data_IF_290498408002
#
_entry.id   IF_290498408002
#
_cell.length_a   1.000
_cell.length_b   1.000
_cell.length_c   1.000
_cell.angle_alpha   90.00
_cell.angle_beta   90.00
_cell.angle_gamma   90.00
#
_symmetry.space_group_name_H-M   'P 1'
#
loop_
_entity.id
_entity.type
_entity.pdbx_description
1 polymer ?
#
# COMPACT_ATOMS: atom_id res chain seq x y z
N UNK A 1 -18.23 -10.11 29.90
CA UNK A 1 -18.24 -10.95 28.84
C UNK A 1 -17.95 -9.47 27.29
N UNK A 2 -17.74 -8.73 27.25
CA UNK A 2 -17.58 -7.81 25.84
C UNK A 2 -15.97 -7.82 25.47
N UNK A 3 -15.13 -8.29 26.03
CA UNK A 3 -13.61 -8.42 25.22
C UNK A 3 -13.52 -9.28 23.90
N UNK A 4 -14.09 -10.11 23.58
CA UNK A 4 -13.69 -11.08 22.73
C UNK A 4 -14.89 -10.63 21.61
N UNK A 5 -16.06 -9.78 21.81
CA UNK A 5 -16.54 -9.13 20.45
C UNK A 5 -15.94 -8.08 19.83
N UNK A 6 -15.19 -6.94 20.83
CA UNK A 6 -14.21 -5.72 20.88
C UNK A 6 -12.87 -6.46 19.85
N UNK A 7 -12.55 -7.46 20.16
CA UNK A 7 -11.35 -8.04 19.44
C UNK A 7 -11.62 -8.29 18.31
N UNK A 8 -11.96 -9.21 17.86
CA UNK A 8 -12.76 -9.79 16.75
C UNK A 8 -13.44 -8.64 15.86
N UNK A 9 -14.43 -7.99 16.00
CA UNK A 9 -14.15 -6.58 15.35
C UNK A 9 -13.38 -5.60 14.93
N UNK A 10 -12.02 -5.77 15.93
CA UNK A 10 -10.53 -4.94 15.37
C UNK A 10 -9.36 -6.01 14.80
N UNK A 11 -9.85 -7.06 14.63
CA UNK A 11 -9.37 -8.20 13.72
C UNK A 11 -9.77 -7.59 12.41
N UNK A 12 -10.99 -7.78 12.05
CA UNK A 12 -11.85 -7.85 10.99
C UNK A 12 -11.65 -6.28 10.65
N UNK A 13 -11.36 -5.43 11.13
CA UNK A 13 -10.65 -3.98 10.58
C UNK A 13 -9.60 -4.08 10.42
N UNK A 14 -8.67 -4.66 11.21
CA UNK A 14 -6.99 -4.99 10.28
C UNK A 14 -6.95 -5.50 9.24
N UNK A 15 -7.37 -6.20 8.43
CA UNK A 15 -7.44 -7.37 7.82
C UNK A 15 -8.32 -6.47 6.41
N UNK A 16 -9.68 -5.66 7.01
CA UNK A 16 -10.61 -4.47 5.56
C UNK A 16 -9.42 -3.59 5.30
N UNK A 17 -8.69 -3.33 6.36
CA UNK A 17 -7.99 -2.05 6.08
C UNK A 17 -6.74 -2.52 5.38
N UNK A 18 -6.03 -3.18 5.59
CA UNK A 18 -5.06 -4.16 5.13
C UNK A 18 -5.18 -4.31 3.48
N UNK A 19 -6.46 -4.60 3.26
CA UNK A 19 -6.69 -5.55 1.83
C UNK A 19 -7.27 -3.95 1.10
N UNK A 20 -7.75 -3.01 1.35
CA UNK A 20 -7.91 -1.59 0.96
C UNK A 20 -7.00 -0.96 0.37
N UNK A 21 -5.26 -0.99 1.66
CA UNK A 21 -4.36 -0.23 1.15
C UNK A 21 -3.65 -0.69 -0.70
N UNK A 22 -3.65 -2.40 -0.19
CA UNK A 22 -3.28 -3.25 -1.25
C UNK A 22 -4.05 -2.96 -2.43
N UNK A 23 -5.23 -2.71 -2.11
CA UNK A 23 -5.73 -2.58 -3.79
C UNK A 23 -5.66 -0.89 -3.44
N UNK A 24 -5.52 -0.25 -3.13
CA UNK A 24 -5.27 1.19 -3.60
C UNK A 24 -4.23 1.38 -4.41
N UNK A 25 -2.65 0.45 -4.02
CA UNK A 25 -1.52 0.57 -4.32
C UNK A 25 -1.38 -0.11 -5.75
N UNK A 26 -2.18 -1.05 -6.03
CA UNK A 26 -2.44 -1.48 -7.09
C UNK A 26 -3.41 -0.32 -8.29
N UNK A 27 -4.12 0.20 -7.97
CA UNK A 27 -4.88 1.37 -8.26
C UNK A 27 -3.99 2.20 -8.60
N UNK A 28 -3.02 2.83 -7.95
CA UNK A 28 -1.96 3.93 -8.30
C UNK A 28 -1.03 3.18 -9.10
N UNK A 29 -0.74 2.32 -9.62
CA UNK A 29 0.30 1.65 -9.96
C UNK A 29 -0.27 2.02 -11.18
N UNK A 30 -1.48 1.21 -11.90
CA UNK A 30 -2.18 1.62 -12.99
C UNK A 30 -2.22 2.91 -13.50
N UNK A 31 -2.49 3.30 -13.05
CA UNK A 31 -2.48 4.84 -13.26
C UNK A 31 -1.09 5.99 -12.96
N UNK A 32 -0.07 4.87 -12.84
CA UNK A 32 1.11 5.43 -12.97
C UNK A 32 1.66 5.50 -14.01
N UNK A 33 1.78 3.76 -14.88
CA UNK A 33 1.75 3.49 -15.90
C UNK A 33 0.95 4.12 -16.82
N UNK A 34 -0.05 4.22 -16.89
CA UNK A 34 -1.00 5.67 -17.13
C UNK A 34 -0.55 6.55 -18.25
N UNK A 35 0.24 7.22 -16.75
CA UNK A 35 0.74 8.80 -16.87
C UNK A 35 2.21 8.18 -17.64
N UNK A 36 2.61 7.19 -17.20
CA UNK A 36 4.24 7.30 -17.98
C UNK A 36 4.08 7.23 -19.58
N UNK A 37 3.16 6.40 -20.12
CA UNK A 37 3.06 6.27 -21.83
C UNK A 37 2.34 7.07 -22.13
N UNK A 38 1.76 8.26 -21.04
CA UNK A 38 1.00 9.30 -22.33
C UNK A 38 2.30 10.58 -22.19
N UNK A 39 3.54 10.69 -20.89
CA UNK A 39 4.14 11.54 -20.76
C UNK A 39 5.44 11.09 -22.22
N UNK A 40 5.67 9.65 -21.96
CA UNK A 40 6.45 9.06 -23.43
C UNK A 40 5.70 9.48 -24.63
N UNK A 41 4.73 9.41 -24.99
CA UNK A 41 4.16 9.75 -26.54
C UNK A 41 4.20 11.37 -26.35
N UNK A 42 3.89 12.22 -25.67
CA UNK A 42 4.22 13.62 -25.86
C UNK A 42 6.02 14.09 -26.09
N UNK A 43 6.82 13.46 -25.57
CA UNK A 43 8.26 13.25 -25.63
C UNK A 43 8.45 12.89 -27.39
N UNK A 44 8.24 11.69 -27.57
CA UNK A 44 8.24 10.54 -29.17
C UNK A 44 7.48 11.72 -30.05
N UNK A 45 6.46 12.45 -29.76
CA UNK A 45 5.72 13.32 -30.78
C UNK A 45 6.63 14.35 -31.04
N UNK A 46 7.40 14.94 -30.21
CA UNK A 46 8.12 16.36 -30.35
C UNK A 46 7.99 17.93 -29.51
N UNK A 47 7.17 16.92 -28.62
CA UNK A 47 6.56 18.50 -27.61
C UNK A 47 7.46 19.04 -26.68
N UNK A 48 9.05 18.98 -27.62
CA UNK A 48 10.05 19.66 -26.47
C UNK A 48 11.11 20.09 -28.08
N UNK A 49 11.67 21.32 -27.61
CA UNK A 49 12.88 22.06 -28.21
C UNK A 49 13.98 21.41 -27.26
N UNK A 50 15.03 21.19 -27.48
CA UNK A 50 16.06 20.64 -26.65
C UNK A 50 16.27 20.43 -25.39
N UNK A 51 15.96 21.56 -24.85
CA UNK A 51 16.67 21.88 -23.15
C UNK A 51 15.34 21.62 -22.42
N UNK A 52 14.10 22.07 -23.18
CA UNK A 52 13.05 22.15 -22.47
C UNK A 52 12.84 20.35 -22.05
N UNK A 53 12.79 19.14 -23.08
CA UNK A 53 12.57 18.21 -22.92
C UNK A 53 13.31 17.35 -21.68
N UNK A 54 14.74 17.73 -21.51
CA UNK A 54 15.61 16.48 -20.56
C UNK A 54 15.25 17.15 -19.58
N UNK A 55 15.17 18.65 -18.94
CA UNK A 55 14.65 18.98 -17.54
C UNK A 55 13.14 18.29 -17.49
N UNK A 56 12.12 17.99 -18.13
CA UNK A 56 10.89 17.69 -17.69
C UNK A 56 11.08 16.24 -17.43
N UNK A 57 11.94 15.63 -18.48
CA UNK A 57 11.75 13.92 -18.48
C UNK A 57 12.86 13.57 -17.14
N UNK A 58 13.72 14.55 -16.19
CA UNK A 58 14.39 13.89 -15.29
C UNK A 58 13.69 14.05 -14.63
N UNK A 59 12.54 15.55 -14.21
CA UNK A 59 11.65 15.86 -13.40
C UNK A 59 9.72 14.66 -13.40
N UNK A 60 9.88 14.24 -14.36
CA UNK A 60 8.96 13.18 -14.77
C UNK A 60 9.60 11.71 -14.39
N UNK A 61 11.20 11.67 -14.16
CA UNK A 61 11.75 10.04 -13.90
C UNK A 61 11.46 10.22 -12.43
N UNK A 62 11.92 11.27 -11.34
CA UNK A 62 11.27 11.68 -10.22
C UNK A 62 11.09 11.33 -9.85
N UNK A 63 9.44 11.95 -10.32
CA UNK A 63 7.86 11.77 -10.07
C UNK A 63 8.08 10.31 -9.72
N UNK A 64 8.20 9.42 -11.01
CA UNK A 64 8.06 7.97 -11.68
C UNK A 64 8.64 7.04 -9.49
N UNK A 65 9.63 7.78 -9.37
CA UNK A 65 10.45 6.63 -8.45
C UNK A 65 9.71 7.40 -7.18
N UNK A 66 9.84 8.54 -7.27
CA UNK A 66 8.61 9.06 -5.68
C UNK A 66 7.25 8.35 -5.66
N UNK A 67 6.50 8.12 -6.60
CA UNK A 67 5.18 7.59 -6.37
C UNK A 67 5.52 5.42 -6.43
N UNK A 68 6.40 5.44 -6.69
CA UNK A 68 7.04 3.96 -6.77
C UNK A 68 7.04 3.53 -5.15
N UNK A 69 7.67 4.39 -4.66
CA UNK A 69 8.61 4.24 -3.16
C UNK A 69 6.78 4.04 -2.45
N UNK A 70 6.13 5.50 -2.64
CA UNK A 70 4.55 5.43 -1.84
C UNK A 70 3.97 4.31 -2.08
N UNK A 71 3.75 3.76 -2.98
CA UNK A 71 3.07 2.23 -3.44
C UNK A 71 4.14 1.50 -2.67
N UNK A 72 5.14 1.66 -2.68
CA UNK A 72 5.71 -0.02 -1.48
C UNK A 72 5.56 0.67 0.16
N UNK A 73 5.36 1.92 0.52
CA UNK A 73 4.79 2.21 1.85
C UNK A 73 3.89 1.70 1.99
N UNK A 74 2.40 1.53 0.82
CA UNK A 74 1.42 1.28 1.00
C UNK A 74 0.99 -0.08 1.21
N UNK A 75 2.23 -0.98 0.23
CA UNK A 75 2.11 -2.37 0.65
C UNK A 75 3.18 -2.97 1.98
N UNK A 76 4.01 -2.07 2.67
CA UNK A 76 4.58 -2.51 4.00
C UNK A 76 2.96 -2.14 5.12
N UNK A 77 2.27 -0.95 5.29
CA UNK A 77 1.40 -0.86 5.90
C UNK A 77 0.34 -1.87 5.73
N UNK A 78 0.00 -2.41 4.70
CA UNK A 78 -0.85 -3.31 4.34
C UNK A 78 -0.35 -4.88 4.91
N UNK A 79 1.08 -5.23 4.75
CA UNK A 79 1.82 -6.37 5.51
C UNK A 79 1.75 -6.21 7.19
N UNK A 80 1.93 -4.93 7.71
CA UNK A 80 1.93 -4.75 8.94
C UNK A 80 0.65 -5.03 9.87
N UNK A 81 -0.41 -4.34 9.06
CA UNK A 81 -1.94 -4.41 9.50
C UNK A 81 -1.79 -6.34 9.68
N UNK A 82 -1.77 -7.21 8.78
CA UNK A 82 -1.95 -8.91 8.54
C UNK A 82 -0.93 -9.07 9.69
N UNK A 83 0.32 -8.84 9.78
CA UNK A 83 1.38 -9.18 10.90
C UNK A 83 0.57 -9.09 12.70
N UNK A 84 0.35 -7.67 12.16
CA UNK A 84 -0.33 -7.39 13.67
C UNK A 84 -1.76 -8.43 14.21
N UNK A 85 -2.52 -8.86 13.19
CA UNK A 85 -3.86 -9.49 13.53
C UNK A 85 -3.51 -10.75 13.58
N UNK A 86 -2.31 -11.48 13.10
CA UNK A 86 -1.80 -12.54 13.23
C UNK A 86 -0.62 -13.07 14.45
N UNK A 87 -0.15 -11.99 15.20
CA UNK A 87 0.07 -12.14 16.88
C UNK A 87 -0.70 -11.69 17.85
N UNK A 88 -2.00 -11.15 17.17
CA UNK A 88 -2.98 -10.64 18.58
C UNK A 88 -3.96 -12.21 18.64
N UNK A 89 -4.16 -12.88 17.27
CA UNK A 89 -5.11 -13.46 17.25
C UNK A 89 -4.04 -14.92 18.18
N UNK A 90 -2.71 -15.20 18.21
CA UNK A 90 -1.75 -15.78 19.13
C UNK A 90 -2.01 -15.62 20.13
N UNK A 91 -1.85 -14.45 20.44
CA UNK A 91 -1.86 -14.43 22.33
C UNK A 91 -2.99 -14.28 22.43
N UNK A 92 -4.15 -14.11 21.92
CA UNK A 92 -5.58 -14.14 22.76
C UNK A 92 -6.01 -15.80 23.05
N UNK A 93 -5.53 -16.47 21.58
CA UNK A 93 -5.02 -17.98 22.20
C UNK A 93 -4.84 -18.60 23.13
N UNK A 94 -3.57 -18.38 23.35
CA UNK A 94 -2.65 -18.79 24.40
C UNK A 94 -2.98 -18.01 25.70
N UNK A 95 -4.13 -16.93 25.73
CA UNK A 95 -4.65 -16.53 26.78
C UNK A 95 -5.63 -17.91 26.84
N UNK A 96 -6.34 -17.20 26.51
CA UNK A 96 -7.66 -18.54 26.58
C UNK A 96 -7.62 -19.76 26.81
N UNK A 97 -6.09 -20.18 26.26
CA UNK A 97 -5.71 -21.85 26.69
C UNK A 97 -5.21 -22.05 28.18
N UNK A 98 -4.71 -20.69 28.66
CA UNK A 98 -4.16 -20.65 29.75
C UNK A 98 -5.30 -20.20 31.49
N UNK A 99 -6.33 -19.66 30.86
CA UNK A 99 -7.25 -19.32 31.44
C UNK A 99 -8.79 -20.91 31.91
N UNK A 100 -8.50 -21.52 30.71
CA UNK A 100 -9.12 -22.82 30.35
C UNK A 100 -8.59 -23.97 31.69
N UNK A 101 -7.31 -23.79 32.00
CA UNK A 101 -6.17 -24.54 32.81
C UNK A 101 -6.30 -24.32 33.94
N UNK A 102 -6.31 -23.03 34.58
CA UNK A 102 -7.07 -22.12 35.60
C UNK A 102 -7.85 -22.64 36.49
#
# INVERSE_FOLDING_TARGET
>A
MAKGKDADITYAEMDKEAGKLLKDMHRLHGELDSIDDRIRALVENGYTTQKGSAAFEESFKDFTKGAKKAMEGLEGMSEFLKKAKEAYEQLDEQLARSAKSS
#
